data_IF_298362004642
#
_entry.id   IF_298362004642
#
_cell.length_a   1.000
_cell.length_b   1.000
_cell.length_c   1.000
_cell.angle_alpha   90.00
_cell.angle_beta   90.00
_cell.angle_gamma   90.00
#
_symmetry.space_group_name_H-M   'P 1'
#
loop_
_entity.id
_entity.type
_entity.pdbx_description
1 polymer ?
#
# COMPACT_ATOMS: atom_id res chain seq x y z
N UNK A 1 -17.40 -13.69 -32.48
CA UNK A 1 -17.01 -14.88 -31.23
C UNK A 1 -15.58 -14.46 -30.49
N UNK A 2 -14.68 -13.79 -30.83
CA UNK A 2 -13.46 -13.33 -30.90
C UNK A 2 -13.47 -12.29 -29.48
N UNK A 3 -14.44 -11.58 -28.91
CA UNK A 3 -13.99 -10.38 -28.28
C UNK A 3 -14.45 -11.17 -27.06
N UNK A 4 -15.42 -12.20 -26.39
CA UNK A 4 -15.40 -12.95 -25.19
C UNK A 4 -14.04 -13.43 -24.60
N UNK A 5 -12.97 -13.47 -25.91
CA UNK A 5 -12.05 -14.62 -25.13
C UNK A 5 -11.05 -13.57 -24.53
N UNK A 6 -11.25 -12.21 -25.21
CA UNK A 6 -9.97 -10.77 -24.71
C UNK A 6 -10.52 -10.83 -23.46
N UNK A 7 -11.82 -10.28 -23.10
CA UNK A 7 -12.30 -10.39 -22.19
C UNK A 7 -12.00 -11.24 -20.73
N UNK A 8 -12.23 -12.28 -21.04
CA UNK A 8 -11.47 -13.47 -20.09
C UNK A 8 -10.36 -13.19 -19.86
N UNK A 9 -9.37 -13.25 -20.68
CA UNK A 9 -7.67 -13.05 -20.61
C UNK A 9 -7.47 -12.00 -19.89
N UNK A 10 -8.14 -10.94 -20.00
CA UNK A 10 -7.77 -9.56 -19.27
C UNK A 10 -8.22 -9.75 -17.55
N UNK A 11 -9.21 -11.24 -17.12
CA UNK A 11 -8.76 -11.91 -15.91
C UNK A 11 -8.07 -12.39 -15.40
N UNK A 12 -6.65 -12.60 -16.17
CA UNK A 12 -5.68 -13.70 -15.91
C UNK A 12 -4.95 -13.06 -15.07
N UNK A 13 -4.88 -11.72 -14.19
CA UNK A 13 -4.06 -11.02 -13.30
C UNK A 13 -4.43 -11.45 -11.88
N UNK A 14 -3.67 -11.52 -11.28
CA UNK A 14 -3.94 -12.09 -9.71
C UNK A 14 -4.76 -10.90 -9.63
N UNK A 15 -5.84 -11.29 -8.53
CA UNK A 15 -6.64 -10.34 -7.80
C UNK A 15 -6.03 -9.33 -6.66
N UNK A 16 -6.24 -7.99 -7.01
CA UNK A 16 -6.13 -6.89 -6.33
C UNK A 16 -6.35 -7.44 -4.76
N UNK A 17 -7.36 -7.81 -4.33
CA UNK A 17 -7.97 -8.31 -3.37
C UNK A 17 -8.52 -10.30 -3.42
N UNK A 18 -8.43 -10.66 -2.36
CA UNK A 18 -9.00 -12.07 -1.80
C UNK A 18 -9.64 -12.20 -0.85
N UNK A 19 -10.77 -12.55 -0.71
CA UNK A 19 -11.90 -12.71 0.19
C UNK A 19 -11.24 -14.12 0.96
N UNK A 20 -10.41 -14.20 1.87
CA UNK A 20 -10.10 -15.86 2.32
C UNK A 20 -11.06 -16.07 3.49
N UNK A 21 -12.12 -15.43 3.91
CA UNK A 21 -13.22 -16.52 4.48
C UNK A 21 -14.53 -15.55 4.64
N UNK A 22 -15.58 -16.31 4.72
CA UNK A 22 -16.59 -15.64 4.48
C UNK A 22 -17.50 -15.47 3.15
N UNK A 23 -18.63 -15.65 3.50
CA UNK A 23 -19.42 -15.23 1.70
C UNK A 23 -19.98 -14.17 2.11
N UNK A 24 -19.88 -12.88 1.40
CA UNK A 24 -20.01 -11.53 2.08
C UNK A 24 -20.85 -10.79 0.59
N UNK A 25 -22.32 -10.59 0.86
CA UNK A 25 -22.91 -9.85 -0.21
C UNK A 25 -22.42 -9.64 -1.49
N UNK A 26 -23.19 -9.09 -2.45
CA UNK A 26 -22.58 -8.28 -3.24
C UNK A 26 -22.27 -6.66 -2.70
N UNK A 27 -23.01 -5.84 -1.90
CA UNK A 27 -23.17 -4.95 -1.21
C UNK A 27 -22.01 -4.39 -0.18
N UNK A 28 -21.72 -5.46 0.74
CA UNK A 28 -20.79 -5.65 1.66
C UNK A 28 -19.48 -5.72 1.09
N UNK A 29 -19.46 -6.65 -0.39
CA UNK A 29 -18.15 -6.24 -0.86
C UNK A 29 -17.99 -5.24 -1.50
N UNK A 30 -19.27 -4.48 -1.61
CA UNK A 30 -18.98 -2.68 -2.79
C UNK A 30 -18.48 -2.05 -1.94
N UNK A 31 -18.99 -1.77 -0.62
CA UNK A 31 -18.71 -1.36 0.42
C UNK A 31 -17.16 -1.63 1.09
N UNK A 32 -16.46 -2.88 1.27
CA UNK A 32 -15.67 -3.03 1.58
C UNK A 32 -14.65 -2.25 0.46
N UNK A 33 -14.77 -2.47 -1.28
CA UNK A 33 -14.57 -1.74 -2.36
C UNK A 33 -13.97 -0.35 -1.95
N UNK A 34 -15.03 0.18 -1.84
CA UNK A 34 -15.05 1.32 -1.87
C UNK A 34 -13.68 1.87 -0.90
N UNK A 35 -14.24 1.12 0.95
CA UNK A 35 -13.04 2.15 1.83
C UNK A 35 -11.68 1.69 1.93
N UNK A 36 -11.65 0.72 0.69
CA UNK A 36 -9.81 0.38 0.60
C UNK A 36 -9.66 1.30 -0.31
N UNK A 37 -10.53 1.84 -1.31
CA UNK A 37 -10.28 2.66 -2.42
C UNK A 37 -10.33 3.99 -1.70
N UNK A 38 -11.11 4.36 -0.88
CA UNK A 38 -10.97 5.73 -0.33
C UNK A 38 -9.58 5.79 0.57
N UNK A 39 -9.28 4.86 1.58
CA UNK A 39 -8.24 4.77 2.37
C UNK A 39 -6.66 4.84 1.37
N UNK A 40 -6.64 4.47 0.31
CA UNK A 40 -5.88 4.46 -0.79
C UNK A 40 -5.59 5.79 -1.18
N UNK A 41 -6.84 6.29 -1.69
CA UNK A 41 -6.83 8.01 -2.20
C UNK A 41 -6.45 8.54 -1.43
N UNK A 42 -6.84 8.54 0.37
CA UNK A 42 -6.16 9.30 1.12
C UNK A 42 -4.57 9.46 1.56
N UNK A 43 -4.32 7.81 1.29
CA UNK A 43 -2.94 7.60 1.68
C UNK A 43 -2.18 8.33 0.46
N UNK A 44 -2.70 8.60 -0.95
CA UNK A 44 -2.10 9.19 -1.49
C UNK A 44 -1.74 10.49 -1.81
N UNK A 45 -2.87 11.08 -1.60
CA UNK A 45 -3.33 12.25 -1.02
C UNK A 45 -1.92 13.24 0.22
N UNK A 46 -2.44 12.27 1.00
CA UNK A 46 -1.51 12.71 2.32
C UNK A 46 -0.08 12.60 2.00
N UNK A 47 0.55 11.77 0.80
CA UNK A 47 1.77 11.68 0.34
C UNK A 47 2.36 12.54 -0.43
N UNK A 48 1.52 13.27 -1.38
CA UNK A 48 1.76 14.59 -1.98
C UNK A 48 2.12 15.40 -1.49
N UNK A 49 1.64 16.23 -0.16
CA UNK A 49 2.41 17.25 0.36
C UNK A 49 3.97 16.91 1.37
N UNK A 50 3.95 15.48 1.80
CA UNK A 50 5.43 15.31 2.04
C UNK A 50 6.69 14.89 1.28
N UNK A 51 7.62 15.42 2.07
CA UNK A 51 8.94 15.35 1.57
C UNK A 51 9.69 14.03 1.68
N UNK A 52 10.30 13.63 0.45
CA UNK A 52 10.37 12.71 0.26
C UNK A 52 11.75 12.55 1.42
N UNK A 53 11.82 10.99 2.32
CA UNK A 53 12.36 11.11 3.51
C UNK A 53 13.51 10.55 2.47
N UNK A 54 15.07 11.45 2.84
CA UNK A 54 16.63 11.30 2.59
C UNK A 54 16.29 9.81 3.09
N UNK A 55 17.45 9.17 2.22
CA UNK A 55 18.29 8.04 2.07
C UNK A 55 19.13 8.22 3.70
N UNK A 56 18.92 7.52 4.24
CA UNK A 56 19.54 7.05 5.79
C UNK A 56 20.70 6.65 5.18
N UNK A 57 21.34 5.24 4.14
CA UNK A 57 22.26 4.77 3.78
C UNK A 57 23.56 6.11 4.01
N UNK A 58 24.64 5.46 4.97
CA UNK A 58 26.31 6.05 4.86
C UNK A 58 26.09 7.22 5.79
N UNK A 59 24.60 7.39 6.17
CA UNK A 59 24.66 8.85 7.37
C UNK A 59 25.67 8.70 8.32
N UNK A 60 26.42 9.76 8.54
CA UNK A 60 27.55 9.86 9.17
C UNK A 60 27.03 9.71 10.85
N UNK A 61 25.52 9.86 11.40
CA UNK A 61 25.18 9.64 12.59
C UNK A 61 24.77 8.16 12.84
N UNK A 62 25.40 7.62 11.79
CA UNK A 62 24.84 5.77 12.04
C UNK A 62 26.10 5.32 12.43
N UNK A 63 27.28 5.52 11.43
CA UNK A 63 28.81 5.52 12.07
C UNK A 63 28.61 5.96 14.08
N UNK A 64 27.75 5.93 14.80
CA UNK A 64 27.86 6.49 16.45
C UNK A 64 26.28 5.41 16.51
N UNK A 65 26.16 5.08 17.95
CA UNK A 65 25.26 3.92 18.48
C UNK A 65 24.13 5.24 18.68
N UNK A 66 23.54 6.06 18.24
CA UNK A 66 22.63 6.90 18.50
C UNK A 66 20.87 6.44 18.68
N UNK A 67 20.47 6.52 19.90
CA UNK A 67 19.10 6.37 20.16
C UNK A 67 18.15 6.35 19.19
N UNK A 68 17.39 5.55 19.00
CA UNK A 68 16.27 5.42 17.82
C UNK A 68 15.32 6.62 18.50
N UNK A 69 14.78 7.32 17.22
CA UNK A 69 13.98 8.76 17.42
C UNK A 69 12.83 7.88 17.53
N UNK A 70 11.46 8.10 17.71
CA UNK A 70 10.26 8.23 17.67
C UNK A 70 9.72 8.99 16.70
N UNK A 71 8.51 8.73 15.76
CA UNK A 71 8.59 9.71 14.38
C UNK A 71 7.87 9.41 13.48
N UNK A 72 7.80 10.16 12.54
CA UNK A 72 7.34 9.87 10.99
C UNK A 72 8.24 9.12 9.74
N UNK A 73 7.93 7.60 9.82
CA UNK A 73 9.59 7.29 8.67
C UNK A 73 10.45 6.79 9.70
N UNK A 74 10.48 6.25 11.15
CA UNK A 74 11.44 6.61 11.79
C UNK A 74 11.55 4.64 12.55
N UNK A 75 10.18 4.43 11.79
CA UNK A 75 10.51 2.74 12.22
C UNK A 75 10.77 2.33 10.50
N UNK A 76 10.80 2.53 9.70
CA UNK A 76 11.58 2.68 8.41
C UNK A 76 13.23 2.68 8.46
N UNK A 77 13.41 3.45 9.55
CA UNK A 77 14.98 3.83 9.61
C UNK A 77 15.44 2.63 10.94
N UNK A 78 14.86 2.05 11.47
CA UNK A 78 15.67 1.51 11.97
C UNK A 78 16.09 -0.23 11.77
N UNK A 79 15.70 -0.71 10.57
CA UNK A 79 16.74 -1.81 9.61
C UNK A 79 17.98 -1.42 9.67
N UNK A 80 18.58 -2.31 9.38
CA UNK A 80 20.18 -1.67 9.05
C UNK A 80 20.67 -1.97 7.49
#
# INVERSE_FOLDING_TARGET
MSDATEAVEALAQPPLLRVVKGDPTPEELAALVAVVAARNAAAAAASADQPMPRSQWGHPVRQHRPAHRFGPGQWRASAW
#
